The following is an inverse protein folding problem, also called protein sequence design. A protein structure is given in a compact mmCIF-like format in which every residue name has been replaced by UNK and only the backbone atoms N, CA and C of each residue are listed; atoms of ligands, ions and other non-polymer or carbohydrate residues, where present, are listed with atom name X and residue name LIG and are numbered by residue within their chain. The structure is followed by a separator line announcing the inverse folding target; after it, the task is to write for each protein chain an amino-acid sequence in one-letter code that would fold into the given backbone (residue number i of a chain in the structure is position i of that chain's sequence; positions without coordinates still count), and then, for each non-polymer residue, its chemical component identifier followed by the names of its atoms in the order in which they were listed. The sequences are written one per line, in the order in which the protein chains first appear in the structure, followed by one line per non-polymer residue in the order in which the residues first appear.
data_IF_286348203735
#
_entry.id   IF_286348203735
#
_cell.length_a   1.000
_cell.length_b   1.000
_cell.length_c   1.000
_cell.angle_alpha   90.00
_cell.angle_beta   90.00
_cell.angle_gamma   90.00
#
_symmetry.space_group_name_H-M   'P 1'
#
loop_
_entity.id
_entity.type
_entity.pdbx_description
1 polymer ?
#
# COMPACT_ATOMS: atom_id res chain seq x y z
N UNK A 1 -36.24 6.38 29.33
CA UNK A 1 -35.59 6.98 28.03
C UNK A 1 -35.12 6.10 27.29
N UNK A 2 -35.50 5.04 26.22
CA UNK A 2 -34.90 3.81 25.43
C UNK A 2 -33.84 4.80 24.26
N UNK A 3 -32.59 3.16 24.61
CA UNK A 3 -31.29 3.70 23.85
C UNK A 3 -31.81 3.22 22.23
N UNK A 4 -32.06 4.46 21.53
CA UNK A 4 -31.77 3.70 20.00
C UNK A 4 -30.26 3.04 19.51
N UNK A 5 -30.43 1.23 19.33
CA UNK A 5 -29.61 0.59 18.37
C UNK A 5 -29.52 1.15 17.29
N UNK A 6 -28.09 1.85 16.80
CA UNK A 6 -27.42 1.93 15.58
C UNK A 6 -27.43 0.70 14.90
N UNK A 7 -28.28 0.25 13.75
CA UNK A 7 -27.81 -0.83 13.21
C UNK A 7 -26.95 -0.10 11.88
N UNK A 8 -25.70 -0.09 11.88
CA UNK A 8 -24.76 0.02 10.93
C UNK A 8 -24.89 -1.26 10.20
N UNK A 9 -25.90 -1.57 8.95
CA UNK A 9 -25.56 -2.17 7.99
C UNK A 9 -24.92 -2.25 7.09
N UNK A 10 -23.67 -2.56 7.37
CA UNK A 10 -22.50 -2.47 6.11
C UNK A 10 -22.94 -3.96 5.05
N UNK A 11 -23.45 -3.30 4.41
CA UNK A 11 -23.71 -4.25 2.95
C UNK A 11 -22.28 -4.59 2.31
N UNK A 12 -21.69 -5.66 2.67
CA UNK A 12 -20.57 -6.20 1.98
C UNK A 12 -21.32 -6.81 0.58
N UNK A 13 -20.46 -6.06 -0.19
CA UNK A 13 -20.79 -6.02 -2.07
C UNK A 13 -20.00 -7.62 -1.97
N UNK A 14 -20.93 -9.13 -2.90
CA UNK A 14 -19.82 -9.82 -3.11
C UNK A 14 -18.49 -9.70 -4.44
N UNK A 15 -17.93 -10.23 -3.96
CA UNK A 15 -16.62 -10.44 -4.77
C UNK A 15 -16.91 -10.37 -6.13
N UNK A 16 -16.40 -8.93 -6.67
CA UNK A 16 -15.76 -8.83 -8.16
C UNK A 16 -15.35 -10.37 -8.86
N UNK A 17 -15.89 -11.01 -9.38
CA UNK A 17 -15.33 -11.31 -10.43
C UNK A 17 -14.37 -10.90 -11.21
N UNK A 18 -12.86 -10.81 -10.68
CA UNK A 18 -11.74 -10.03 -11.25
C UNK A 18 -11.85 -10.73 -12.53
N UNK A 19 -12.10 -9.64 -13.84
CA UNK A 19 -12.22 -10.09 -14.95
C UNK A 19 -10.69 -10.17 -15.78
N UNK A 20 -10.32 -11.22 -16.51
CA UNK A 20 -9.00 -11.03 -16.55
C UNK A 20 -8.32 -10.07 -17.90
N UNK A 21 -8.42 -8.96 -17.12
CA UNK A 21 -7.23 -7.91 -17.44
C UNK A 21 -5.94 -7.96 -17.34
N UNK A 22 -5.15 -7.54 -17.97
CA UNK A 22 -4.02 -7.56 -17.60
C UNK A 22 -3.50 -6.96 -16.69
N UNK A 23 -2.43 -7.41 -16.16
CA UNK A 23 -2.39 -6.76 -14.05
C UNK A 23 -1.45 -5.46 -14.66
N UNK A 24 -1.65 -4.72 -13.76
CA UNK A 24 -1.84 -3.08 -13.54
C UNK A 24 0.06 -3.02 -13.39
N UNK A 25 0.21 -3.68 -12.39
CA UNK A 25 1.94 -4.19 -12.13
C UNK A 25 2.24 -5.59 -12.31
N UNK A 26 3.39 -6.03 -12.69
CA UNK A 26 3.97 -7.17 -12.95
C UNK A 26 5.12 -7.43 -12.28
N UNK A 27 6.10 -8.31 -11.65
CA UNK A 27 7.17 -8.23 -11.53
C UNK A 27 8.13 -9.75 -12.10
N UNK A 28 8.63 -10.27 -12.89
CA UNK A 28 8.62 -11.00 -13.85
C UNK A 28 10.38 -11.34 -12.91
N UNK A 29 10.70 -12.42 -12.78
CA UNK A 29 11.91 -13.06 -12.10
C UNK A 29 13.18 -11.99 -11.66
N UNK A 30 12.20 -11.16 -10.70
CA UNK A 30 13.43 -10.37 -10.36
C UNK A 30 14.72 -10.67 -9.53
N UNK A 31 15.42 -10.19 -9.46
CA UNK A 31 17.00 -10.14 -8.87
C UNK A 31 17.30 -8.66 -8.23
N UNK A 32 17.84 -8.74 -6.93
CA UNK A 32 18.75 -7.72 -6.71
C UNK A 32 19.07 -8.06 -5.34
N UNK A 33 20.79 -7.13 -5.33
CA UNK A 33 21.45 -7.43 -4.26
C UNK A 33 21.86 -5.60 -3.80
N UNK A 34 22.40 -5.33 -2.45
CA UNK A 34 22.44 -3.85 -1.81
C UNK A 34 24.13 -3.57 -2.80
N UNK A 35 24.91 -4.40 -3.30
CA UNK A 35 25.90 -4.26 -3.52
C UNK A 35 26.55 -5.21 -4.71
N UNK A 36 27.09 -5.05 -6.21
CA UNK A 36 28.06 -5.78 -6.75
C UNK A 36 28.32 -6.98 -6.19
N UNK A 37 27.67 -7.96 -6.75
CA UNK A 37 28.50 -9.60 -6.83
C UNK A 37 27.91 -9.73 -5.16
N UNK A 38 27.54 -9.13 -4.84
CA UNK A 38 27.01 -9.56 -2.91
C UNK A 38 25.46 -10.38 -3.00
N UNK A 39 25.60 -10.83 -1.92
CA UNK A 39 24.40 -11.46 -1.30
C UNK A 39 23.42 -11.15 -2.02
N UNK A 40 22.17 -11.71 -3.04
CA UNK A 40 20.98 -11.16 -3.15
C UNK A 40 20.04 -10.62 -1.90
N UNK A 41 19.82 -10.19 -1.80
CA UNK A 41 18.26 -9.96 -0.93
C UNK A 41 16.75 -9.71 -1.41
N UNK A 42 17.42 -10.08 -3.33
CA UNK A 42 15.72 -10.35 -3.95
C UNK A 42 16.02 -11.56 -4.60
N UNK A 43 15.76 -12.68 -5.07
CA UNK A 43 15.98 -13.46 -5.74
C UNK A 43 15.08 -14.31 -6.67
N UNK A 44 14.27 -14.17 -7.69
CA UNK A 44 13.72 -14.76 -8.26
C UNK A 44 12.22 -14.33 -8.05
N UNK A 45 11.43 -13.03 -7.58
CA UNK A 45 10.50 -12.61 -7.23
C UNK A 45 9.50 -12.41 -8.49
N UNK A 46 8.68 -13.41 -8.58
CA UNK A 46 7.19 -12.94 -9.66
C UNK A 46 6.15 -12.64 -8.67
N UNK A 47 5.57 -11.47 -9.01
CA UNK A 47 4.41 -10.76 -8.03
C UNK A 47 3.83 -9.46 -9.30
N UNK A 48 2.62 -9.71 -9.10
CA UNK A 48 1.72 -9.18 -10.06
C UNK A 48 0.14 -8.37 -8.95
N UNK A 49 -0.21 -7.55 -9.40
CA UNK A 49 -1.29 -6.37 -9.22
C UNK A 49 -2.15 -6.24 -10.43
N UNK A 50 -3.34 -6.61 -9.93
CA UNK A 50 -4.59 -6.31 -11.15
C UNK A 50 -5.24 -4.79 -10.84
N UNK A 51 -5.81 -3.92 -11.37
CA UNK A 51 -6.86 -2.92 -10.97
C UNK A 51 -7.43 -3.03 -9.93
N UNK A 52 -7.91 -2.50 -8.97
CA UNK A 52 -8.75 -2.29 -7.83
C UNK A 52 -8.22 -3.30 -6.90
N UNK A 53 -7.90 -4.44 -7.22
CA UNK A 53 -7.16 -5.20 -6.45
C UNK A 53 -5.86 -4.80 -5.47
N UNK A 54 -6.03 -5.18 -3.77
CA UNK A 54 -5.34 -4.84 -2.83
C UNK A 54 -4.53 -5.94 -2.82
N UNK A 55 -3.02 -6.02 -2.74
CA UNK A 55 -2.20 -7.03 -2.40
C UNK A 55 -1.62 -6.67 -1.34
N UNK A 56 -0.95 -7.59 -0.54
CA UNK A 56 -0.24 -7.27 1.15
C UNK A 56 0.80 -8.31 0.66
N UNK A 57 1.89 -7.46 1.20
CA UNK A 57 3.39 -8.16 1.49
C UNK A 57 3.79 -8.18 2.89
N UNK A 58 3.62 -9.90 2.84
CA UNK A 58 3.92 -10.17 4.04
C UNK A 58 5.18 -10.55 4.39
N UNK A 59 5.97 -10.55 5.79
CA UNK A 59 7.08 -11.60 5.57
C UNK A 59 8.08 -10.69 7.20
N UNK A 60 8.94 -11.88 7.47
CA UNK A 60 9.60 -11.29 8.98
C UNK A 60 10.97 -9.73 8.32
N UNK A 61 10.96 -9.99 9.04
CA UNK A 61 11.93 -8.15 8.97
C UNK A 61 12.85 -8.61 8.63
N UNK A 62 13.63 -8.06 7.47
CA UNK A 62 14.54 -8.02 6.52
C UNK A 62 14.38 -8.95 5.70
N UNK A 63 13.39 -9.55 5.40
CA UNK A 63 12.92 -10.23 3.99
C UNK A 63 13.04 -9.95 2.86
N UNK A 64 13.41 -8.34 2.73
CA UNK A 64 12.93 -7.91 1.54
C UNK A 64 11.71 -6.95 1.47
N UNK A 65 10.82 -6.85 2.16
CA UNK A 65 9.62 -5.93 1.20
C UNK A 65 10.19 -4.93 0.87
N UNK A 66 10.87 -4.06 1.66
CA UNK A 66 10.91 -2.54 1.66
C UNK A 66 11.82 -2.68 -0.13
N UNK A 67 12.45 -3.22 -0.11
CA UNK A 67 13.31 -3.79 -1.24
C UNK A 67 12.89 -3.92 -2.63
N UNK A 68 12.16 -4.63 -2.29
CA UNK A 68 10.63 -4.94 -3.58
C UNK A 68 9.96 -4.31 -3.77
N UNK A 69 9.33 -3.16 -3.46
CA UNK A 69 8.69 -2.05 -3.17
C UNK A 69 9.58 -1.49 -3.85
N UNK A 70 10.64 -1.15 -3.39
CA UNK A 70 11.92 0.33 -3.98
C UNK A 70 12.01 -0.07 -5.53
N UNK A 71 11.85 -1.32 -5.73
CA UNK A 71 12.00 -1.94 -7.18
C UNK A 71 10.67 -1.86 -8.01
N UNK A 72 9.68 -1.80 -7.18
CA UNK A 72 8.69 -2.16 -8.26
C UNK A 72 8.51 -0.84 -8.68
N UNK A 73 8.09 0.36 -7.43
CA UNK A 73 8.39 1.98 -8.17
C UNK A 73 9.36 2.80 -8.44
N UNK A 74 10.62 2.20 -9.12
CA UNK A 74 11.47 2.39 -9.80
C UNK A 74 12.49 3.76 -9.32
N UNK A 75 12.76 3.28 -8.07
CA UNK A 75 13.61 3.76 -6.87
C UNK A 75 14.73 3.26 -6.67
N UNK A 76 14.74 1.65 -6.79
CA UNK A 76 15.99 0.78 -7.04
C UNK A 76 16.04 0.21 -8.59
N UNK A 77 17.28 -0.28 -9.04
CA UNK A 77 17.11 -0.55 -10.62
C UNK A 77 17.52 -2.03 -9.99
N UNK A 78 16.92 -3.11 -10.23
CA UNK A 78 17.28 -4.40 -10.58
C UNK A 78 18.53 -5.05 -11.23
N UNK A 79 18.97 -5.84 -10.49
CA UNK A 79 20.12 -6.61 -11.20
C UNK A 79 19.50 -7.98 -12.33
N UNK A 80 18.70 -7.75 -11.98
CA UNK A 80 17.55 -9.14 -13.45
C UNK A 80 16.41 -9.14 -13.09
N UNK A 81 15.57 -9.60 -14.06
CA UNK A 81 14.23 -9.46 -14.31
C UNK A 81 13.54 -8.29 -14.58
N UNK A 82 12.37 -8.02 -15.01
CA UNK A 82 11.80 -6.75 -14.88
C UNK A 82 10.74 -5.96 -14.11
N UNK A 83 10.08 -5.08 -14.56
CA UNK A 83 9.15 -4.63 -13.91
C UNK A 83 8.12 -4.05 -14.67
N UNK A 84 7.17 -4.27 -14.68
CA UNK A 84 6.25 -4.17 -15.99
C UNK A 84 5.04 -3.13 -15.52
N UNK A 85 4.66 -2.01 -15.87
CA UNK A 85 3.64 -1.13 -15.48
C UNK A 85 2.78 -0.90 -16.81
N UNK A 86 1.30 -1.68 -16.57
CA UNK A 86 0.32 -1.63 -17.89
C UNK A 86 1.25 -2.43 -18.73
N UNK A 87 2.21 -3.45 -19.07
CA UNK A 87 2.68 -4.06 -19.67
C UNK A 87 4.06 -3.41 -20.28
N UNK A 88 4.56 -1.99 -19.73
CA UNK A 88 5.63 -1.15 -20.46
C UNK A 88 6.55 -2.03 -19.56
N UNK A 89 7.71 -1.85 -19.59
CA UNK A 89 8.89 -1.90 -18.71
C UNK A 89 9.42 -0.34 -18.37
N UNK A 90 9.27 -0.33 -16.52
CA UNK A 90 9.41 0.81 -16.28
C UNK A 90 10.57 1.61 -16.65
N UNK A 91 11.97 0.66 -16.64
CA UNK A 91 13.26 1.31 -16.79
C UNK A 91 13.32 1.33 -18.55
N UNK A 92 12.38 1.21 -19.40
CA UNK A 92 12.27 1.66 -20.73
C UNK A 92 11.60 3.22 -20.60
N UNK A 93 10.78 3.40 -19.76
CA UNK A 93 10.41 4.41 -19.57
C UNK A 93 10.39 5.82 -19.43
N UNK A 94 10.34 7.23 -19.50
CA UNK A 94 10.95 8.02 -18.54
C UNK A 94 10.12 7.82 -17.35
N UNK A 95 11.08 8.71 -16.05
CA UNK A 95 10.41 8.77 -14.26
C UNK A 95 9.32 9.34 -14.71
N UNK A 96 9.40 10.62 -15.23
CA UNK A 96 7.79 11.26 -15.48
C UNK A 96 6.72 10.00 -15.73
N UNK A 97 7.16 9.02 -16.84
CA UNK A 97 5.85 8.79 -17.70
C UNK A 97 5.40 7.28 -16.11
N UNK A 98 6.52 6.90 -15.23
CA UNK A 98 5.96 5.81 -14.08
C UNK A 98 5.54 7.09 -12.99
N UNK A 99 5.87 8.05 -12.79
CA UNK A 99 5.48 9.22 -12.04
C UNK A 99 4.27 9.45 -11.49
N UNK A 100 3.68 9.56 -13.51
CA UNK A 100 2.03 10.29 -13.32
C UNK A 100 1.05 8.70 -13.15
N UNK A 101 1.74 7.53 -13.40
CA UNK A 101 0.88 6.58 -13.12
C UNK A 101 1.38 5.53 -11.50
N UNK A 102 1.96 5.54 -10.76
CA UNK A 102 1.79 4.88 -9.71
C UNK A 102 2.52 6.03 -8.39
N UNK A 103 1.85 6.30 -7.48
CA UNK A 103 1.83 7.44 -6.58
C UNK A 103 2.61 5.83 -5.37
N UNK A 104 3.24 6.50 -4.31
CA UNK A 104 4.14 6.17 -3.32
C UNK A 104 3.80 6.91 -2.18
N UNK A 105 3.84 6.12 -0.73
CA UNK A 105 3.62 6.49 0.49
C UNK A 105 4.24 5.87 1.34
N UNK A 106 5.37 6.47 1.65
CA UNK A 106 6.67 6.32 2.32
C UNK A 106 6.05 6.61 3.86
N UNK A 107 7.07 5.56 4.87
CA UNK A 107 6.34 5.78 6.43
C UNK A 107 6.76 6.92 6.52
N UNK A 108 8.08 7.92 6.19
CA UNK A 108 8.91 8.80 6.58
C UNK A 108 7.95 10.29 5.95
N UNK A 109 7.79 11.02 7.39
CA UNK A 109 7.17 12.20 7.32
C UNK A 109 8.32 13.01 6.91
N UNK A 110 7.70 14.22 5.43
CA UNK A 110 8.41 15.40 5.34
C UNK A 110 9.24 15.85 6.55
N UNK A 111 10.47 16.43 6.76
CA UNK A 111 10.73 17.68 7.67
C UNK A 111 9.86 19.10 7.26
N UNK A 112 9.89 19.62 8.69
CA UNK A 112 8.91 20.83 8.75
C UNK A 112 10.16 22.22 7.93
N UNK A 113 9.33 22.20 6.44
CA UNK A 113 9.86 22.94 5.78
C UNK A 113 8.84 24.21 5.74
N UNK A 114 8.05 24.31 6.58
CA UNK A 114 7.42 25.59 6.80
C UNK A 114 5.53 25.62 5.59
N UNK A 115 5.64 23.95 4.91
CA UNK A 115 4.80 24.10 4.53
C UNK A 115 3.26 23.91 5.03
N UNK A 116 1.91 24.57 4.42
CA UNK A 116 0.84 24.66 4.36
C UNK A 116 0.14 22.82 3.96
N UNK A 117 -0.72 22.37 4.45
CA UNK A 117 -1.40 21.30 4.00
C UNK A 117 -1.52 21.18 2.72
N UNK A 118 -2.45 22.08 1.75
CA UNK A 118 -2.41 22.64 0.56
C UNK A 118 -0.84 22.25 -0.49
N UNK A 119 0.20 23.00 0.12
CA UNK A 119 1.57 23.03 -0.68
C UNK A 119 1.47 21.21 -0.49
N UNK A 120 1.76 20.47 0.26
CA UNK A 120 1.97 18.98 0.74
C UNK A 120 1.07 18.41 -0.46
N UNK A 121 -0.10 18.74 -0.57
CA UNK A 121 -0.96 17.87 -1.02
C UNK A 121 -0.57 18.08 -2.69
N UNK A 122 -0.21 19.43 -3.18
CA UNK A 122 0.26 19.96 -4.37
C UNK A 122 1.18 19.48 -4.73
N UNK A 123 1.83 19.04 -3.98
CA UNK A 123 3.59 18.21 -4.49
C UNK A 123 3.32 17.28 -5.65
N UNK A 124 1.58 16.54 -4.80
CA UNK A 124 1.46 15.01 -5.82
C UNK A 124 0.90 16.09 -7.21
N UNK A 125 1.25 16.69 -7.64
CA UNK A 125 0.88 16.87 -9.31
C UNK A 125 1.99 17.07 -9.74
N UNK A 126 3.23 17.63 -9.43
CA UNK A 126 5.01 17.66 -9.55
C UNK A 126 4.98 16.78 -11.11
N UNK A 127 4.22 15.58 -10.97
CA UNK A 127 4.52 15.04 -12.21
C UNK A 127 3.61 15.22 -13.67
N UNK A 128 2.64 16.13 -13.19
CA UNK A 128 1.51 17.02 -14.58
C UNK A 128 2.08 17.80 -14.91
N UNK A 129 2.65 18.51 -13.77
CA UNK A 129 3.64 19.86 -14.24
C UNK A 129 3.78 20.30 -15.56
N UNK A 130 3.26 21.11 -16.79
CA UNK A 130 4.36 21.54 -17.95
C UNK A 130 4.88 22.70 -17.60
N UNK A 131 4.86 23.65 -18.15
CA UNK A 131 5.41 25.12 -18.03
C UNK A 131 4.52 26.07 -17.82
N UNK A 132 3.38 25.55 -17.71
CA UNK A 132 2.48 26.47 -17.67
C UNK A 132 1.46 25.26 -16.56
N UNK A 133 0.70 26.19 -14.89
CA UNK A 133 0.31 26.16 -14.15
C UNK A 133 -1.26 26.30 -14.76
N UNK A 134 -1.69 24.94 -14.55
CA UNK A 134 -3.21 24.42 -15.32
C UNK A 134 -4.55 24.88 -13.85
N UNK A 135 -5.25 25.54 -14.08
CA UNK A 135 -6.07 26.14 -13.04
C UNK A 135 -7.04 24.77 -12.60
N UNK A 136 -7.07 23.34 -13.25
CA UNK A 136 -7.30 22.62 -13.12
C UNK A 136 -6.76 21.82 -11.91
N UNK A 137 -5.71 21.71 -11.83
CA UNK A 137 -4.80 21.75 -10.84
C UNK A 137 -5.16 21.92 -8.86
N UNK A 138 -5.78 23.11 -9.37
CA UNK A 138 -6.74 23.21 -7.62
C UNK A 138 -7.88 22.96 -7.46
N UNK A 139 -8.52 22.57 -8.51
CA UNK A 139 -9.85 22.48 -8.58
C UNK A 139 -9.62 20.55 -7.87
N UNK A 140 -8.70 19.79 -7.98
CA UNK A 140 -7.90 18.65 -7.75
C UNK A 140 -7.45 18.81 -6.46
N UNK A 141 -6.70 19.30 -6.13
CA UNK A 141 -6.51 20.16 -4.92
C UNK A 141 -7.23 19.54 -3.74
N UNK A 142 -8.47 20.71 -4.32
CA UNK A 142 -9.43 21.18 -3.49
C UNK A 142 -10.37 20.03 -2.88
N UNK A 143 -10.80 18.98 -4.08
CA UNK A 143 -11.44 17.60 -4.25
C UNK A 143 -10.88 16.59 -3.47
N UNK A 144 -9.56 16.53 -3.52
CA UNK A 144 -9.01 16.06 -2.35
C UNK A 144 -8.80 15.86 -1.13
N UNK A 145 -8.90 17.39 -0.79
CA UNK A 145 -8.79 17.88 0.68
C UNK A 145 -10.27 17.49 1.01
N UNK A 146 -11.23 17.90 0.34
CA UNK A 146 -12.93 17.78 0.62
C UNK A 146 -12.94 16.27 1.16
N UNK A 147 -12.70 15.02 0.10
CA UNK A 147 -12.57 14.29 0.35
C UNK A 147 -12.12 13.39 1.30
N UNK A 148 -10.95 13.84 1.85
CA UNK A 148 -10.34 13.15 3.24
C UNK A 148 -10.72 14.29 4.69
N UNK A 149 -11.16 15.00 4.47
CA UNK A 149 -11.64 15.79 5.48
C UNK A 149 -10.80 17.01 5.96
N UNK A 150 -9.70 16.89 4.80
CA UNK A 150 -8.80 18.00 5.35
C UNK A 150 -8.97 19.45 4.70
N UNK A 151 -10.06 20.14 4.00
CA UNK A 151 -10.16 21.17 3.44
C UNK A 151 -10.47 22.22 4.11
N UNK A 152 -10.84 22.30 6.00
CA UNK A 152 -11.11 23.45 7.10
C UNK A 152 -9.40 23.50 7.39
N UNK A 153 -8.39 22.83 6.95
CA UNK A 153 -6.91 22.97 7.65
C UNK A 153 -6.33 22.96 6.10
N UNK A 154 -6.36 23.45 5.02
CA UNK A 154 -6.01 23.88 4.07
C UNK A 154 -4.63 24.58 4.01
N UNK A 155 -4.86 25.89 4.96
CA UNK A 155 -4.21 26.57 4.68
C UNK A 155 -3.02 26.71 6.15
N UNK A 156 -3.75 25.23 7.09
CA UNK A 156 -2.77 25.39 8.17
C UNK A 156 -1.69 24.42 7.73
N UNK A 157 -0.32 25.07 8.70
CA UNK A 157 1.23 24.50 8.51
C UNK A 157 1.19 22.93 8.90
N UNK A 158 1.87 21.98 8.12
CA UNK A 158 1.83 20.58 7.93
C UNK A 158 2.44 19.92 9.40
N UNK A 159 3.08 20.61 9.84
CA UNK A 159 3.96 19.90 11.11
C UNK A 159 3.36 19.59 11.81
N UNK A 160 2.58 20.93 12.56
CA UNK A 160 1.46 20.67 14.09
C UNK A 160 0.64 19.40 13.82
N UNK A 161 0.58 19.12 12.90
CA UNK A 161 -0.66 18.13 12.49
C UNK A 161 -0.62 16.53 13.49
N UNK A 162 -1.81 16.00 14.01
CA UNK A 162 -1.27 14.79 14.52
C UNK A 162 -0.77 13.69 13.26
N UNK A 163 -0.27 12.36 13.98
CA UNK A 163 -0.12 11.37 13.38
C UNK A 163 -1.20 10.83 11.94
N UNK A 164 -2.32 10.98 12.47
CA UNK A 164 -3.14 10.16 11.68
C UNK A 164 -3.70 11.34 10.55
N UNK A 165 -3.70 13.09 11.12
CA UNK A 165 -3.98 13.73 10.10
C UNK A 165 -2.76 14.19 9.21
N UNK A 166 -1.68 13.71 9.39
CA UNK A 166 -0.47 13.43 8.38
C UNK A 166 -0.80 12.57 7.24
N UNK A 167 -1.13 11.54 7.82
CA UNK A 167 -1.34 9.99 7.09
C UNK A 167 -2.38 10.75 6.41
N UNK A 168 -3.15 11.23 6.47
CA UNK A 168 -4.62 11.80 5.44
C UNK A 168 -3.81 12.49 4.48
N UNK A 169 -3.18 13.82 4.96
CA UNK A 169 -2.66 14.74 3.71
C UNK A 169 -1.95 13.98 2.95
N UNK A 170 -0.65 13.18 3.14
CA UNK A 170 0.14 12.03 2.39
C UNK A 170 -0.69 11.34 1.82
N UNK A 171 -1.69 10.83 1.91
CA UNK A 171 -2.58 9.87 0.89
C UNK A 171 -3.45 10.86 0.05
N UNK A 172 -3.92 12.31 0.55
CA UNK A 172 -4.41 13.25 -0.18
C UNK A 172 -3.04 13.65 -1.33
N UNK A 173 -1.80 14.00 -1.47
CA UNK A 173 -0.87 13.96 -1.58
C UNK A 173 -0.74 12.81 -3.11
N UNK A 174 -0.77 11.40 -2.56
CA UNK A 174 -1.12 10.37 -3.35
C UNK A 174 -2.06 10.15 -4.28
N UNK A 175 -3.19 10.73 -3.91
CA UNK A 175 -4.14 10.95 -4.80
C UNK A 175 -4.25 11.76 -6.14
N UNK A 176 -4.32 13.03 -5.45
CA UNK A 176 -4.05 13.96 -6.02
C UNK A 176 -3.28 13.79 -7.59
N UNK A 177 -2.07 12.87 -7.30
CA UNK A 177 -0.97 12.38 -8.72
C UNK A 177 -2.11 11.96 -9.47
N UNK A 178 -3.22 11.48 -9.29
CA UNK A 178 -4.38 10.44 -10.11
C UNK A 178 -3.84 9.24 -10.22
N UNK A 179 -2.67 8.14 -9.81
CA UNK A 179 -2.17 7.36 -10.06
C UNK A 179 -3.09 5.73 -10.82
N UNK A 180 -2.43 4.97 -11.32
CA UNK A 180 -3.06 3.36 -11.78
C UNK A 180 -2.78 2.88 -10.48
N UNK A 181 -1.75 2.98 -9.94
CA UNK A 181 -1.10 2.08 -8.49
C UNK A 181 -0.65 2.88 -7.43
N UNK A 182 -1.75 2.18 -6.12
CA UNK A 182 -0.96 3.07 -5.12
C UNK A 182 0.37 2.15 -4.16
N UNK A 183 1.34 2.41 -4.07
CA UNK A 183 2.38 1.31 -3.19
C UNK A 183 2.53 2.08 -2.00
N UNK A 184 2.70 1.46 -1.05
CA UNK A 184 2.50 1.18 0.83
C UNK A 184 3.55 0.29 1.27
N UNK A 185 4.65 1.47 1.68
CA UNK A 185 5.47 0.81 2.58
C UNK A 185 5.08 1.07 4.18
N UNK A 186 4.69 -0.26 5.04
CA UNK A 186 4.22 -0.39 6.21
C UNK A 186 2.85 0.90 6.77
N UNK A 187 2.28 1.03 5.96
CA UNK A 187 0.76 2.57 5.96
C UNK A 187 0.44 2.42 7.54
N UNK A 188 0.29 1.50 8.01
CA UNK A 188 -0.33 1.41 9.24
C UNK A 188 0.38 1.47 10.73
N UNK A 189 1.95 1.63 10.37
CA UNK A 189 2.70 1.90 11.61
C UNK A 189 2.89 3.01 12.37
N UNK A 190 3.08 2.64 13.55
CA UNK A 190 3.10 4.23 14.33
C UNK A 190 1.17 4.63 14.55
N UNK A 191 0.27 4.11 14.05
CA UNK A 191 -1.37 4.86 13.90
C UNK A 191 -1.86 4.35 15.50
N UNK A 192 -2.81 4.39 15.51
CA UNK A 192 -3.42 4.06 16.69
C UNK A 192 -4.79 3.60 15.63
N UNK A 193 -5.07 1.78 16.69
CA UNK A 193 -6.24 1.26 15.48
C UNK A 193 -6.96 2.17 15.21
N UNK A 194 -7.69 3.37 15.66
CA UNK A 194 -8.97 4.14 15.07
C UNK A 194 -8.83 4.19 13.13
N UNK A 195 -7.19 5.13 13.48
CA UNK A 195 -6.46 5.53 12.10
C UNK A 195 -6.02 4.66 11.29
N UNK A 196 -5.64 3.94 11.38
CA UNK A 196 -5.05 2.30 11.05
C UNK A 196 -6.53 1.91 9.80
N UNK A 197 -7.44 1.81 10.54
CA UNK A 197 -8.71 1.10 10.24
C UNK A 197 -9.19 2.08 9.02
N UNK A 198 -9.49 3.36 9.66
CA UNK A 198 -10.07 4.49 8.52
C UNK A 198 -8.96 4.50 7.46
N UNK A 199 -7.81 4.81 7.55
CA UNK A 199 -6.83 4.70 6.71
C UNK A 199 -7.51 3.76 5.62
N UNK A 200 -6.87 2.42 6.22
CA UNK A 200 -6.80 1.43 4.95
C UNK A 200 -8.40 1.40 4.42
N UNK A 201 -9.59 1.56 5.08
CA UNK A 201 -11.03 1.70 4.36
C UNK A 201 -10.78 2.39 3.45
N UNK A 202 -10.24 4.06 3.83
CA UNK A 202 -10.04 4.98 2.29
C UNK A 202 -9.02 4.60 1.53
N UNK A 203 -8.11 3.83 1.43
CA UNK A 203 -7.42 2.98 0.46
C UNK A 203 -8.41 2.20 -0.19
N UNK A 204 -8.75 1.26 0.00
CA UNK A 204 -9.89 0.18 0.00
C UNK A 204 -11.10 1.10 -1.34
N UNK A 205 -11.84 2.16 -0.83
CA UNK A 205 -12.39 3.10 -1.44
C UNK A 205 -12.22 4.04 -2.45
N UNK A 206 -10.52 3.71 -2.80
CA UNK A 206 -9.98 4.59 -4.02
C UNK A 206 -10.37 3.75 -5.13
N UNK A 207 -10.49 2.37 -5.13
CA UNK A 207 -10.88 1.06 -6.11
C UNK A 207 -9.13 1.24 -7.19
N UNK A 208 -8.30 1.86 -6.88
CA UNK A 208 -7.18 1.40 -7.29
C UNK A 208 -6.49 0.15 -7.24
N UNK A 209 -5.45 -0.34 -8.20
CA UNK A 209 -4.38 -1.34 -7.83
C UNK A 209 -3.44 -1.15 -6.67
N UNK A 210 -3.54 -1.90 -5.25
CA UNK A 210 -2.55 -0.99 -3.95
C UNK A 210 -1.93 -2.41 -3.86
N UNK A 211 -0.49 -2.33 -3.54
CA UNK A 211 0.52 -3.30 -3.18
C UNK A 211 1.31 -2.56 -2.05
N UNK A 212 0.93 -3.32 -1.01
CA UNK A 212 1.23 -2.53 0.72
C UNK A 212 1.97 -3.84 1.23
N UNK A 213 3.24 -3.47 1.94
CA UNK A 213 4.14 -3.87 2.79
C UNK A 213 2.67 -3.81 4.45
N UNK A 214 2.77 -5.24 5.16
CA UNK A 214 1.95 -5.33 6.78
C UNK A 214 2.85 -5.77 7.33
N UNK A 215 3.00 -5.21 9.05
CA UNK A 215 3.31 -6.00 10.21
C UNK A 215 2.58 -6.47 10.35
N UNK A 216 1.16 -6.33 10.31
CA UNK A 216 -0.33 -6.74 11.30
C UNK A 216 -0.61 -7.67 10.08
N UNK A 217 -0.82 -8.94 10.06
CA UNK A 217 -1.07 -9.93 9.36
C UNK A 217 -2.81 -9.91 10.06
N UNK A 218 -3.64 -9.59 11.03
CA UNK A 218 -4.85 -9.76 10.71
C UNK A 218 -5.41 -8.52 10.27
N UNK A 219 -4.78 -7.00 10.15
CA UNK A 219 -5.16 -5.91 9.19
C UNK A 219 -4.33 -6.38 7.62
N UNK A 220 -3.54 -7.20 7.40
CA UNK A 220 -3.41 -8.06 6.15
C UNK A 220 -4.31 -8.83 5.93
N UNK A 221 -5.24 -9.43 6.61
CA UNK A 221 -5.81 -10.69 6.44
C UNK A 221 -7.51 -10.25 6.34
N UNK A 222 -8.01 -8.84 6.69
CA UNK A 222 -9.08 -8.14 6.74
C UNK A 222 -9.03 -6.90 5.39
N UNK A 223 -8.06 -6.77 5.07
CA UNK A 223 -7.99 -5.85 3.88
C UNK A 223 -7.47 -6.10 2.85
N UNK A 224 -6.60 -6.78 2.63
CA UNK A 224 -6.01 -7.61 1.21
C UNK A 224 -6.72 -8.36 0.55
N UNK A 225 -7.01 -8.60 -0.86
CA UNK A 225 -7.34 -9.55 -1.38
C UNK A 225 -6.56 -10.58 -1.81
N UNK A 226 -5.60 -10.78 -1.86
CA UNK A 226 -4.43 -11.05 -1.47
C UNK A 226 -3.46 -11.35 -1.05
N UNK A 227 -2.33 -12.17 -0.45
CA UNK A 227 -1.15 -11.91 0.18
C UNK A 227 -0.02 -12.92 -0.31
N UNK A 228 1.04 -11.95 -0.37
CA UNK A 228 2.43 -12.67 -0.83
C UNK A 228 3.21 -12.86 0.36
N UNK A 229 3.52 -14.17 0.72
CA UNK A 229 4.66 -13.92 1.70
C UNK A 229 6.35 -14.35 1.05
N UNK A 230 6.75 -13.00 1.94
CA UNK A 230 8.54 -12.96 1.36
C UNK A 230 9.23 -13.27 2.51
N UNK A 231 9.81 -14.43 1.83
CA UNK A 231 11.18 -15.10 3.05
C UNK A 231 12.47 -15.06 2.23
N UNK A 232 13.63 -14.76 3.41
CA UNK A 232 14.72 -15.09 2.72
C UNK A 232 14.89 -14.17 1.01
N UNK A 233 14.53 -13.16 0.84
CA UNK A 233 14.36 -12.59 -0.59
C UNK A 233 13.58 -13.33 -1.48
N UNK A 234 12.52 -14.41 -1.20
CA UNK A 234 11.99 -15.38 -2.10
C UNK A 234 10.70 -14.98 -1.50
N UNK A 235 9.60 -15.32 -3.19
CA UNK A 235 7.79 -15.33 -2.72
C UNK A 235 7.59 -16.62 -1.82
N UNK A 236 7.33 -17.47 -0.75
CA UNK A 236 7.61 -18.64 -0.45
C UNK A 236 5.76 -18.76 -0.39
N UNK A 237 4.91 -18.05 -0.90
CA UNK A 237 3.50 -18.89 -0.47
C UNK A 237 2.98 -16.82 -1.43
N UNK A 238 1.63 -17.41 -1.98
CA UNK A 238 0.77 -16.45 -2.37
C UNK A 238 -0.63 -17.01 -2.41
N UNK A 239 -1.49 -16.36 -2.35
CA UNK A 239 -3.05 -16.71 -2.65
C UNK A 239 -4.11 -15.25 -1.91
N UNK A 240 -5.68 -16.08 -1.35
CA UNK A 240 -6.20 -15.07 -0.49
C UNK A 240 -5.84 -15.33 0.95
N UNK A 241 -5.98 -14.60 2.26
CA UNK A 241 -5.80 -14.64 3.19
C UNK A 241 -5.85 -15.82 3.97
N UNK A 242 -7.04 -16.50 3.54
CA UNK A 242 -7.21 -17.84 4.38
C UNK A 242 -6.26 -18.93 3.75
N UNK A 243 -6.11 -19.30 2.22
CA UNK A 243 -4.99 -19.54 1.80
C UNK A 243 -3.28 -19.50 2.28
N UNK A 244 -3.03 -18.45 2.63
CA UNK A 244 -1.80 -18.18 3.38
C UNK A 244 -1.59 -18.45 4.51
N UNK A 245 -2.33 -17.56 5.36
CA UNK A 245 -2.45 -17.69 6.83
C UNK A 245 -2.92 -18.61 7.47
N UNK A 246 -2.18 -19.94 7.27
CA UNK A 246 -1.86 -20.93 8.08
C UNK A 246 -0.63 -20.87 9.45
N UNK A 247 -1.37 -21.76 10.52
CA UNK A 247 -0.63 -21.78 11.63
C UNK A 247 0.74 -22.51 11.24
N UNK A 248 1.02 -23.41 10.38
CA UNK A 248 2.35 -24.32 9.65
C UNK A 248 2.54 -23.18 9.24
N UNK A 249 2.85 -22.10 8.47
CA UNK A 249 3.08 -21.13 7.67
C UNK A 249 3.57 -19.93 8.75
N UNK A 250 2.92 -19.69 10.19
CA UNK A 250 3.23 -18.79 11.02
C UNK A 250 4.41 -19.28 11.52
N UNK A 251 3.99 -20.64 11.70
CA UNK A 251 5.73 -21.53 12.48
C UNK A 251 6.80 -21.37 11.68
N UNK A 252 6.75 -22.06 10.50
CA UNK A 252 7.80 -22.19 9.28
C UNK A 252 8.36 -20.46 9.03
N UNK A 253 7.69 -19.66 8.85
CA UNK A 253 8.08 -18.01 8.66
C UNK A 253 8.82 -17.22 9.19
N UNK A 254 7.48 -17.22 9.95
CA UNK A 254 7.69 -16.20 11.59
C UNK A 254 8.22 -16.56 12.76
N UNK A 255 8.40 -18.02 12.81
CA UNK A 255 9.07 -18.28 14.03
C UNK A 255 8.26 -18.35 15.36
N UNK A 256 6.45 -18.12 15.03
CA UNK A 256 5.74 -18.31 16.03
C UNK A 256 4.49 -19.08 16.19
N UNK A 257 4.54 -19.76 17.52
CA UNK A 257 2.96 -20.56 17.09
C UNK A 257 1.87 -19.75 17.45
N UNK A 258 0.76 -19.96 16.66
CA UNK A 258 -0.19 -18.88 16.56
C UNK A 258 -1.72 -20.22 16.16
N UNK A 259 -2.85 -19.68 16.62
CA UNK A 259 -4.18 -20.35 16.97
C UNK A 259 -5.02 -19.49 15.48
N UNK A 260 -5.00 -20.20 14.44
CA UNK A 260 -5.77 -19.36 13.07
C UNK A 260 -6.97 -19.51 12.88
N UNK A 261 -8.06 -19.17 13.18
CA UNK A 261 -9.69 -19.31 13.12
C UNK A 261 -10.48 -17.91 12.67
N UNK A 262 -11.58 -18.42 12.23
CA UNK A 262 -12.31 -17.32 11.51
C UNK A 262 -13.12 -16.17 12.25
N UNK A 263 -13.13 -15.08 11.91
CA UNK A 263 -13.06 -13.96 12.28
C UNK A 263 -14.07 -14.29 13.12
N UNK A 264 -14.73 -13.90 14.20
CA UNK A 264 -16.57 -14.21 14.65
C UNK A 264 -17.41 -13.36 14.18
N UNK A 265 -17.21 -12.05 13.28
CA UNK A 265 -17.84 -10.74 12.68
C UNK A 265 -17.41 -10.32 11.17
N UNK A 266 -16.87 -11.00 10.90
CA UNK A 266 -16.11 -11.05 9.50
C UNK A 266 -15.77 -12.40 8.61
N UNK A 267 -15.93 -12.11 7.26
CA UNK A 267 -15.42 -13.39 6.49
C UNK A 267 -13.53 -13.55 6.28
N UNK A 268 -13.10 -12.99 7.24
CA UNK A 268 -11.24 -12.86 7.09
C UNK A 268 -11.05 -14.04 8.48
N UNK A 269 -9.68 -14.39 8.24
CA UNK A 269 -8.92 -15.04 8.93
C UNK A 269 -8.26 -14.32 10.50
N UNK A 270 -8.83 -15.14 11.56
CA UNK A 270 -7.94 -14.54 12.52
C UNK A 270 -6.79 -14.89 13.14
N UNK A 271 -6.19 -14.03 13.40
CA UNK A 271 -4.52 -14.57 13.62
C UNK A 271 -4.44 -14.32 15.58
N UNK A 272 -4.43 -15.17 16.56
CA UNK A 272 -4.34 -15.40 17.99
C UNK A 272 -3.00 -15.62 18.42
N UNK A 273 -2.33 -14.79 18.64
CA UNK A 273 -0.54 -15.03 18.70
C UNK A 273 -0.64 -16.36 20.52
N UNK A 274 0.64 -17.15 20.35
CA UNK A 274 0.29 -17.97 21.14
C UNK A 274 2.07 -17.61 21.96
N UNK A 275 3.16 -17.97 21.57
CA UNK A 275 4.62 -18.37 21.64
C UNK A 275 4.94 -18.31 20.45
N UNK A 276 6.56 -18.03 20.87
CA UNK A 276 7.70 -18.26 20.03
C UNK A 276 7.73 -19.82 19.49
N UNK A 277 7.90 -20.13 18.08
CA UNK A 277 7.87 -21.92 18.11
C UNK A 277 8.86 -21.97 18.32
#
# INVERSE_FOLDING_TARGET
MPLRAFTCRASFTPVRLVCMSSPTLRLESLHWAPSPGGQRLLDGIDLHVHAGEFVGLIGPNGSGKTSLLRCAYRFTRPDGGRVLLENEDIWQRSPRWVAQRVAVMLQEFPEDFGLSVRDVVAMGRTPHQGWFDSHDDQALIDACLQRLGLHARADQGFAPLSGGEKQRVLLARALVQQPRLLILDEPTNHLDPRYQLALLEHLRATGLGLLASFHDLNLAAAFCDRLYVIDAGRIVAQGTPEQVLTEQRLAQVFGVRALVDRHPLAPHPRITWISPA
#
